data_IF_024956562654
#
_entry.id   IF_024956562654
#
_cell.length_a   1.000
_cell.length_b   1.000
_cell.length_c   1.000
_cell.angle_alpha   90.00
_cell.angle_beta   90.00
_cell.angle_gamma   90.00
#
_symmetry.space_group_name_H-M   'P 1'
#
loop_
_entity.id
_entity.type
_entity.pdbx_description
1 polymer ?
#
# COMPACT_ATOMS: atom_id res chain seq x y z
N UNK A 1 33.45 -19.28 5.69
CA UNK A 1 32.20 -17.75 4.34
C UNK A 1 32.54 -16.86 5.04
N UNK A 2 32.82 -16.09 4.67
CA UNK A 2 33.54 -14.89 5.16
C UNK A 2 32.66 -13.76 5.34
N UNK A 3 32.27 -12.98 6.29
CA UNK A 3 30.66 -12.13 6.85
C UNK A 3 31.17 -11.34 5.69
N UNK A 4 31.62 -10.95 5.27
CA UNK A 4 31.44 -9.88 4.35
C UNK A 4 30.55 -9.76 3.16
N UNK A 5 30.48 -11.20 2.99
CA UNK A 5 29.17 -11.72 1.78
C UNK A 5 27.84 -11.48 2.00
N UNK A 6 27.63 -11.94 3.05
CA UNK A 6 26.61 -11.74 4.25
C UNK A 6 26.52 -10.34 4.46
N UNK A 7 27.25 -9.25 4.74
CA UNK A 7 26.67 -7.86 4.48
C UNK A 7 26.30 -7.47 3.89
N UNK A 8 27.60 -7.86 2.26
CA UNK A 8 27.47 -6.93 1.14
C UNK A 8 25.29 -7.57 0.65
N UNK A 9 24.82 -8.40 0.89
CA UNK A 9 23.77 -9.43 0.51
C UNK A 9 22.56 -8.59 1.07
N UNK A 10 23.25 -8.09 2.43
CA UNK A 10 21.88 -7.26 3.76
C UNK A 10 22.24 -5.84 2.85
N UNK A 11 22.83 -5.40 2.24
CA UNK A 11 22.73 -3.42 1.90
C UNK A 11 21.76 -4.02 0.57
N UNK A 12 21.94 -5.05 -0.28
CA UNK A 12 21.65 -5.31 -1.89
C UNK A 12 19.95 -5.33 -1.39
N UNK A 13 19.29 -5.77 -0.45
CA UNK A 13 17.98 -6.16 -0.42
C UNK A 13 17.21 -5.15 0.31
N UNK A 14 17.54 -4.26 0.99
CA UNK A 14 17.22 -2.66 1.22
C UNK A 14 16.75 -1.86 0.58
N UNK A 15 17.49 -1.51 -0.23
CA UNK A 15 18.02 -0.75 -2.19
C UNK A 15 16.32 -0.92 -3.20
N UNK A 16 15.63 -2.06 -2.84
CA UNK A 16 14.77 -1.98 -3.63
C UNK A 16 13.35 -1.65 -2.95
N UNK A 17 13.05 -1.11 -1.82
CA UNK A 17 11.43 -0.55 -1.00
C UNK A 17 11.35 0.39 -1.03
N UNK A 18 10.67 1.03 -2.74
CA UNK A 18 10.59 2.04 -2.75
C UNK A 18 9.02 2.09 -2.27
N UNK A 19 9.21 2.97 -1.15
CA UNK A 19 7.84 3.65 -0.44
C UNK A 19 6.90 3.94 -1.86
N UNK A 20 5.71 4.10 -1.88
CA UNK A 20 4.75 4.34 -2.19
C UNK A 20 4.89 6.46 -2.76
N UNK A 21 5.21 6.52 -4.14
CA UNK A 21 5.76 8.36 -4.74
C UNK A 21 4.72 9.23 -3.49
N UNK A 22 5.54 9.99 -2.79
CA UNK A 22 4.59 10.37 -2.15
C UNK A 22 5.32 11.82 -1.44
N UNK A 23 5.08 12.56 -1.38
CA UNK A 23 5.96 14.16 -1.03
C UNK A 23 6.36 14.18 0.73
N UNK A 24 6.06 13.05 1.46
CA UNK A 24 6.54 12.59 2.74
C UNK A 24 5.69 13.42 3.45
N UNK A 25 4.17 14.19 3.01
CA UNK A 25 3.49 15.20 3.92
C UNK A 25 2.21 13.83 4.42
N UNK A 26 1.45 14.41 5.15
CA UNK A 26 0.07 13.57 5.65
C UNK A 26 -1.11 14.02 5.04
N UNK A 27 -0.67 15.30 4.50
CA UNK A 27 -1.57 15.97 3.55
C UNK A 27 -1.52 14.99 2.17
N UNK A 28 -0.34 14.48 1.32
CA UNK A 28 -0.34 13.89 0.27
C UNK A 28 -0.98 12.48 0.31
N UNK A 29 -1.14 11.98 1.73
CA UNK A 29 -1.74 10.46 2.58
C UNK A 29 -3.05 10.60 2.32
N UNK A 30 -3.29 12.06 2.67
CA UNK A 30 -5.16 11.97 2.88
C UNK A 30 -5.54 12.21 1.41
N UNK A 31 -4.72 12.87 0.43
CA UNK A 31 -4.64 13.04 -0.82
C UNK A 31 -5.18 11.29 -1.68
N UNK A 32 -4.11 11.08 -1.17
CA UNK A 32 -4.09 9.26 -1.81
C UNK A 32 -5.59 8.86 -1.31
N UNK A 33 -5.80 8.60 -0.08
CA UNK A 33 -6.66 7.92 0.56
C UNK A 33 -8.38 8.87 -0.03
N UNK A 34 -8.54 9.84 -0.60
CA UNK A 34 -9.83 10.21 -0.94
C UNK A 34 -9.40 10.06 -2.45
N UNK A 35 -8.56 9.94 -2.88
CA UNK A 35 -8.46 9.48 -4.79
C UNK A 35 -8.90 8.18 -4.81
N UNK A 36 -8.23 7.12 -3.72
CA UNK A 36 -8.64 5.70 -3.41
C UNK A 36 -10.27 5.72 -3.28
N UNK A 37 -10.83 6.40 -2.45
CA UNK A 37 -12.16 6.28 -2.34
C UNK A 37 -13.48 6.50 -3.83
N UNK A 38 -12.77 7.75 -4.47
CA UNK A 38 -13.26 8.33 -5.31
C UNK A 38 -12.78 7.02 -6.63
N UNK A 39 -11.84 6.36 -6.73
CA UNK A 39 -11.52 5.31 -7.49
C UNK A 39 -12.77 3.90 -7.51
N UNK A 40 -12.97 4.01 -6.23
CA UNK A 40 -14.02 3.01 -5.61
C UNK A 40 -15.30 3.06 -5.88
N UNK A 41 -15.93 4.61 -5.50
CA UNK A 41 -16.56 4.94 -6.10
C UNK A 41 -17.16 5.05 -7.73
N UNK A 42 -16.01 5.28 -8.41
CA UNK A 42 -16.01 5.06 -10.06
C UNK A 42 -16.00 4.01 -10.32
N UNK A 43 -15.12 2.81 -10.30
CA UNK A 43 -14.77 1.66 -10.93
C UNK A 43 -14.96 0.94 -9.85
N UNK A 44 -15.27 0.63 -8.78
CA UNK A 44 -15.46 -0.77 -8.21
C UNK A 44 -14.29 -0.52 -7.29
N UNK A 45 -14.25 -1.02 -6.22
CA UNK A 45 -13.64 -1.68 -4.98
C UNK A 45 -11.94 -2.60 -6.06
N UNK A 46 -12.30 -3.76 -6.83
CA UNK A 46 -11.35 -4.15 -7.20
C UNK A 46 -10.42 -3.57 -7.71
N UNK A 47 -10.75 -2.54 -8.47
CA UNK A 47 -10.05 -1.63 -9.84
C UNK A 47 -9.03 -1.08 -8.84
N UNK A 48 -10.38 -0.10 -7.46
CA UNK A 48 -9.13 1.06 -6.99
C UNK A 48 -8.18 -0.01 -5.99
N UNK A 49 -8.08 -1.21 -5.52
CA UNK A 49 -7.34 -2.08 -4.85
C UNK A 49 -5.98 -2.49 -5.58
N UNK A 50 -6.30 -2.80 -7.28
CA UNK A 50 -5.37 -3.26 -7.83
C UNK A 50 -4.59 -2.05 -8.27
N UNK A 51 -5.23 -0.94 -8.21
CA UNK A 51 -4.48 0.20 -8.32
C UNK A 51 -3.43 0.90 -7.45
N UNK A 52 -4.09 0.65 -5.90
CA UNK A 52 -3.41 1.68 -5.27
C UNK A 52 -2.47 0.88 -4.53
N UNK A 53 -2.92 -1.11 -4.28
CA UNK A 53 -2.13 -1.52 -3.51
C UNK A 53 -0.51 -2.03 -4.43
N UNK A 54 0.18 -1.83 -3.24
CA UNK A 54 2.27 -2.42 -3.94
C UNK A 54 1.39 -3.74 -5.05
N UNK A 55 2.80 -4.05 -5.42
CA UNK A 55 2.75 -5.06 -6.11
C UNK A 55 2.89 -6.46 -4.90
N UNK A 56 3.44 -6.21 -4.15
CA UNK A 56 3.80 -7.11 -3.23
C UNK A 56 2.74 -7.08 -2.22
N UNK A 57 1.63 -5.83 -1.45
CA UNK A 57 1.11 -5.76 -0.75
C UNK A 57 0.30 -6.52 -0.34
N UNK A 58 -0.07 -6.62 0.94
CA UNK A 58 -0.53 -8.17 1.43
C UNK A 58 -1.96 -7.43 2.45
N UNK A 59 -3.04 -8.03 1.83
CA UNK A 59 -4.58 -7.99 2.80
C UNK A 59 -5.22 -9.43 3.62
N UNK A 60 -5.03 -9.34 4.60
CA UNK A 60 -5.81 -10.15 5.93
C UNK A 60 -6.88 -10.55 5.70
N UNK A 61 -7.01 -11.61 4.93
CA UNK A 61 -8.83 -12.51 4.89
C UNK A 61 -9.16 -14.11 5.06
N UNK A 62 -9.34 -14.55 6.14
CA UNK A 62 -8.35 -13.91 7.26
C UNK A 62 -7.12 -14.13 7.04
N UNK A 63 -6.27 -15.08 6.58
CA UNK A 63 -4.68 -15.16 6.16
C UNK A 63 -4.48 -14.25 5.48
N UNK A 64 -2.95 -13.77 5.67
CA UNK A 64 -1.82 -13.20 4.94
C UNK A 64 -2.38 -13.66 3.28
N UNK A 65 -2.87 -12.84 2.12
CA UNK A 65 -2.52 -13.23 0.57
C UNK A 65 -2.04 -11.68 -0.24
N UNK A 66 -1.79 -11.94 -1.20
CA UNK A 66 -1.59 -10.50 -1.68
C UNK A 66 -2.61 -9.78 -2.33
N UNK A 67 -2.96 -8.66 -2.26
CA UNK A 67 -4.23 -7.82 -2.06
C UNK A 67 -3.91 -8.10 -3.79
N UNK A 68 -3.36 -7.67 -4.50
CA UNK A 68 -3.49 -7.43 -6.13
C UNK A 68 -3.81 -9.07 -6.69
N UNK A 69 -3.47 -9.55 -6.04
CA UNK A 69 -3.84 -11.65 -7.16
C UNK A 69 -5.20 -12.02 -6.18
N UNK A 70 -5.53 -11.40 -4.92
CA UNK A 70 -6.87 -11.41 -4.31
C UNK A 70 -8.29 -10.54 -5.31
N UNK A 71 -7.96 -9.36 -5.58
CA UNK A 71 -8.84 -8.24 -6.24
C UNK A 71 -8.84 -8.63 -7.17
N UNK A 72 -8.04 -9.17 -7.84
CA UNK A 72 -8.31 -9.78 -9.29
C UNK A 72 -9.33 -10.81 -9.52
N UNK A 73 -10.07 -11.77 -7.96
CA UNK A 73 -11.01 -12.71 -8.56
C UNK A 73 -11.89 -12.51 -7.45
N UNK A 74 -11.71 -11.68 -6.84
CA UNK A 74 -12.90 -11.06 -5.58
C UNK A 74 -13.90 -11.08 -6.35
N UNK A 75 -15.41 -10.92 -6.09
CA UNK A 75 -16.54 -10.50 -6.56
C UNK A 75 -16.11 -8.82 -6.06
N UNK A 76 -16.34 -7.65 -6.97
CA UNK A 76 -16.47 -6.39 -6.99
C UNK A 76 -17.71 -5.51 -6.25
N UNK A 77 -17.48 -4.76 -5.80
CA UNK A 77 -18.68 -3.63 -5.09
C UNK A 77 -18.32 -2.57 -5.16
N UNK A 78 -19.30 -1.32 -5.58
CA UNK A 78 -19.03 0.23 -5.44
C UNK A 78 -19.70 0.01 -3.50
N UNK A 79 -19.75 -0.41 -2.74
CA UNK A 79 -20.62 -0.11 -1.69
C UNK A 79 -19.43 0.30 -0.51
N UNK A 80 -17.92 0.42 -1.13
CA UNK A 80 -17.22 0.64 0.06
C UNK A 80 -17.53 2.16 0.50
N UNK A 81 -17.50 3.13 1.16
CA UNK A 81 -17.45 4.24 1.68
C UNK A 81 -16.67 4.38 2.74
N UNK A 82 -15.37 5.17 2.79
CA UNK A 82 -14.31 5.29 3.44
C UNK A 82 -13.83 6.60 3.35
N UNK A 83 -13.44 7.31 5.30
CA UNK A 83 -12.88 8.44 4.71
C UNK A 83 -12.06 8.32 6.24
N UNK A 84 -10.77 9.07 6.15
CA UNK A 84 -9.69 9.07 6.79
C UNK A 84 -9.84 9.94 8.58
N UNK A 85 -10.41 9.10 9.48
CA UNK A 85 -10.70 10.36 10.87
C UNK A 85 -9.20 10.45 11.40
N UNK A 86 -8.35 10.01 11.06
CA UNK A 86 -6.94 10.21 11.57
C UNK A 86 -5.77 9.98 10.47
N UNK A 87 -5.10 10.25 10.37
CA UNK A 87 -3.44 10.35 9.26
C UNK A 87 -2.09 11.11 10.35
N UNK A 88 -1.20 9.56 10.03
CA UNK A 88 -0.01 9.86 10.85
C UNK A 88 1.33 9.44 10.28
N UNK A 89 2.39 10.13 9.92
CA UNK A 89 3.71 9.62 9.36
C UNK A 89 4.32 9.02 10.68
N UNK A 90 5.23 8.13 9.83
CA UNK A 90 6.53 7.76 11.04
C UNK A 90 7.48 8.85 10.93
N UNK A 91 8.31 8.82 11.99
CA UNK A 91 9.49 10.11 12.06
C UNK A 91 10.23 10.21 11.18
N UNK A 92 10.76 8.76 9.99
CA UNK A 92 11.22 8.31 9.16
C UNK A 92 10.18 8.83 7.86
N UNK A 93 8.94 9.05 8.18
CA UNK A 93 8.14 9.17 6.65
C UNK A 93 8.24 8.75 5.63
N UNK A 94 8.67 7.05 5.80
CA UNK A 94 8.41 5.78 5.09
C UNK A 94 7.14 4.87 5.12
N UNK A 95 6.37 5.36 6.54
CA UNK A 95 5.17 4.85 6.88
C UNK A 95 4.24 5.78 7.00
N UNK A 96 3.00 5.53 6.79
CA UNK A 96 1.83 6.27 6.98
C UNK A 96 0.74 5.25 7.37
N UNK A 97 -0.23 5.69 7.69
CA UNK A 97 -1.79 5.31 7.77
C UNK A 97 -2.72 6.41 8.02
N UNK A 98 -3.91 5.91 7.88
CA UNK A 98 -4.91 6.63 8.36
C UNK A 98 -6.47 5.86 8.52
#
# INVERSE_FOLDING_TARGET
MNKIYLSILAIAVTANVYAQKSDGTVKSLVSTEKAFAQKVAKDGVNAAFTEFSAPDGIVFRPNPINARKFFATAPDTKELTWEPNYARLSRSRDWGFT
#
